data_IF_150205914047
#
_entry.id   IF_150205914047
#
_cell.length_a   1.000
_cell.length_b   1.000
_cell.length_c   1.000
_cell.angle_alpha   90.00
_cell.angle_beta   90.00
_cell.angle_gamma   90.00
#
_symmetry.space_group_name_H-M   'P 1'
#
loop_
_entity.id
_entity.type
_entity.pdbx_description
1 polymer ?
#
# COMPACT_ATOMS: atom_id res chain seq x y z
N UNK A 1 8.70 -28.10 3.90
CA UNK A 1 8.93 -26.73 2.66
C UNK A 1 9.64 -27.73 1.51
N UNK A 2 9.27 -27.39 0.53
CA UNK A 2 10.14 -27.37 -1.23
C UNK A 2 9.97 -26.30 -1.84
N UNK A 3 10.86 -25.88 -2.70
CA UNK A 3 11.82 -24.90 -3.21
C UNK A 3 11.50 -25.18 -4.60
N UNK A 4 10.59 -24.37 -5.19
CA UNK A 4 10.23 -24.40 -6.49
C UNK A 4 11.05 -23.33 -7.02
N UNK A 5 11.48 -23.31 -8.55
CA UNK A 5 12.13 -22.47 -9.25
C UNK A 5 11.57 -22.29 -10.86
N UNK A 6 11.14 -20.86 -11.12
CA UNK A 6 10.07 -20.28 -11.81
C UNK A 6 11.05 -19.45 -12.93
N UNK A 7 11.40 -20.37 -14.41
CA UNK A 7 12.75 -19.08 -14.95
C UNK A 7 11.50 -19.06 -16.85
N UNK A 8 12.20 -18.10 -17.53
CA UNK A 8 11.66 -18.16 -18.73
C UNK A 8 12.74 -19.25 -19.33
N UNK A 9 13.42 -19.78 -19.01
CA UNK A 9 14.72 -20.03 -19.34
C UNK A 9 14.89 -21.31 -18.82
N UNK A 10 13.88 -21.60 -17.98
CA UNK A 10 13.79 -23.30 -17.49
C UNK A 10 12.87 -24.45 -17.88
N UNK A 11 12.61 -25.39 -17.07
CA UNK A 11 11.72 -26.65 -17.33
C UNK A 11 10.23 -25.84 -16.51
N UNK A 12 10.00 -25.03 -15.60
CA UNK A 12 9.08 -23.93 -15.62
C UNK A 12 8.88 -22.83 -15.66
N UNK A 13 7.98 -21.81 -16.51
CA UNK A 13 8.23 -21.09 -17.13
C UNK A 13 6.68 -20.10 -15.99
N UNK A 14 6.03 -20.71 -15.79
CA UNK A 14 4.66 -20.42 -14.80
C UNK A 14 4.79 -19.96 -13.64
N UNK A 15 4.19 -18.96 -13.39
CA UNK A 15 4.32 -19.02 -11.49
C UNK A 15 2.77 -19.51 -11.03
N UNK A 16 1.80 -19.11 -12.11
CA UNK A 16 0.59 -19.76 -11.43
C UNK A 16 0.43 -20.98 -11.48
N UNK A 17 1.26 -22.15 -12.59
CA UNK A 17 1.35 -23.16 -12.37
C UNK A 17 2.24 -23.71 -10.93
N UNK A 18 3.52 -22.90 -10.69
CA UNK A 18 4.02 -23.29 -9.74
C UNK A 18 3.42 -23.10 -8.43
N UNK A 19 2.53 -22.02 -8.19
CA UNK A 19 1.42 -21.90 -7.50
C UNK A 19 0.20 -22.93 -7.11
N UNK A 20 -0.27 -23.40 -8.53
CA UNK A 20 -0.96 -24.60 -8.24
C UNK A 20 -0.32 -26.23 -7.94
N UNK A 21 0.57 -25.78 -7.88
CA UNK A 21 1.58 -27.14 -7.36
C UNK A 21 2.28 -27.44 -6.47
N UNK A 22 2.72 -25.96 -6.03
CA UNK A 22 2.69 -25.91 -4.49
C UNK A 22 2.05 -26.27 -3.64
N UNK A 23 2.68 -26.87 -1.76
CA UNK A 23 1.91 -27.03 -1.16
C UNK A 23 2.57 -25.81 -0.22
N UNK A 24 1.40 -25.95 1.13
CA UNK A 24 1.18 -25.09 1.89
C UNK A 24 2.69 -25.17 2.58
N UNK A 25 3.46 -23.60 2.84
CA UNK A 25 4.88 -23.23 3.44
C UNK A 25 6.05 -23.54 2.39
N UNK A 26 5.71 -24.04 1.18
CA UNK A 26 6.76 -24.37 -0.10
C UNK A 26 7.11 -22.23 -0.55
N UNK A 27 7.97 -22.41 -1.51
CA UNK A 27 8.71 -21.41 -1.32
C UNK A 27 8.92 -21.30 -2.76
N UNK A 28 8.96 -20.04 -3.69
CA UNK A 28 8.68 -20.01 -4.89
C UNK A 28 9.55 -18.63 -5.37
N UNK A 29 11.00 -19.50 -6.12
CA UNK A 29 11.81 -18.48 -6.50
C UNK A 29 11.42 -18.27 -7.88
N UNK A 30 11.14 -16.92 -8.28
CA UNK A 30 11.15 -16.45 -9.67
C UNK A 30 12.18 -15.50 -10.26
N UNK A 31 12.77 -16.16 -11.28
CA UNK A 31 13.89 -15.46 -11.98
C UNK A 31 13.66 -14.32 -12.64
N UNK A 32 14.51 -13.11 -12.97
CA UNK A 32 14.13 -12.17 -13.67
C UNK A 32 13.27 -12.58 -15.03
N UNK A 33 12.70 -11.53 -15.72
CA UNK A 33 11.85 -11.59 -16.53
C UNK A 33 10.74 -11.01 -16.87
N UNK A 34 10.15 -11.02 -17.92
CA UNK A 34 8.55 -10.53 -18.06
C UNK A 34 7.67 -11.52 -17.66
N UNK A 35 6.79 -11.38 -16.36
CA UNK A 35 5.44 -12.38 -17.09
C UNK A 35 4.74 -11.86 -16.53
N UNK A 36 3.04 -12.14 -17.89
CA UNK A 36 1.89 -11.95 -18.78
C UNK A 36 0.71 -12.76 -17.61
N UNK A 37 1.02 -13.51 -16.48
CA UNK A 37 -0.13 -14.11 -15.94
C UNK A 37 -1.07 -13.21 -15.06
N UNK A 38 -2.13 -13.30 -15.36
CA UNK A 38 -3.49 -12.37 -15.19
C UNK A 38 -3.63 -13.50 -13.77
N UNK A 39 -4.23 -12.32 -12.96
CA UNK A 39 -5.12 -13.12 -11.74
C UNK A 39 -4.86 -14.03 -10.63
N UNK A 40 -3.33 -14.02 -10.91
CA UNK A 40 -3.14 -14.67 -9.56
C UNK A 40 -3.42 -15.17 -8.38
N UNK A 41 -3.89 -16.06 -8.04
CA UNK A 41 -4.75 -16.24 -6.65
C UNK A 41 -3.83 -17.81 -6.10
N UNK A 42 -3.30 -16.85 -4.44
CA UNK A 42 -2.42 -17.19 -3.75
C UNK A 42 -3.78 -17.86 -2.43
N UNK A 43 -4.44 -19.34 -2.29
CA UNK A 43 -5.32 -19.53 -1.69
C UNK A 43 -4.63 -20.85 -0.45
N UNK A 44 -3.24 -20.68 -0.53
CA UNK A 44 -2.34 -21.13 0.38
C UNK A 44 -1.10 -20.68 1.17
N UNK A 45 -0.47 -20.73 2.49
CA UNK A 45 1.00 -20.05 2.65
C UNK A 45 1.15 -20.42 1.66
N UNK A 46 2.34 -19.58 1.04
CA UNK A 46 3.33 -19.46 0.02
C UNK A 46 4.60 -18.35 0.26
N UNK A 47 5.38 -18.56 -0.18
CA UNK A 47 6.73 -17.23 0.60
C UNK A 47 6.98 -17.45 -1.17
N UNK A 48 6.68 -16.29 -2.13
CA UNK A 48 7.34 -15.78 -3.41
C UNK A 48 8.30 -15.03 -2.99
N UNK A 49 9.41 -14.85 -3.68
CA UNK A 49 10.80 -14.25 -3.78
C UNK A 49 11.10 -14.29 -5.17
N UNK A 50 10.92 -12.89 -5.77
CA UNK A 50 11.32 -12.34 -7.28
C UNK A 50 13.21 -12.51 -7.14
N UNK A 51 13.81 -12.92 -7.76
CA UNK A 51 15.16 -12.16 -7.73
C UNK A 51 15.52 -11.84 -8.94
N UNK A 52 16.13 -10.64 -8.74
CA UNK A 52 16.41 -9.19 -10.16
C UNK A 52 15.25 -9.04 -10.32
N UNK A 53 14.30 -8.63 -9.06
CA UNK A 53 13.41 -7.61 -9.86
C UNK A 53 12.40 -8.55 -10.99
N UNK A 54 11.90 -9.74 -10.99
CA UNK A 54 10.94 -10.34 -11.76
C UNK A 54 9.52 -9.01 -12.39
N UNK A 55 9.28 -8.87 -13.87
CA UNK A 55 8.09 -7.86 -13.82
C UNK A 55 6.98 -8.67 -14.20
N UNK A 56 6.03 -8.11 -13.22
CA UNK A 56 4.42 -8.94 -13.12
C UNK A 56 3.77 -7.53 -13.91
N UNK A 57 3.48 -8.14 -15.00
CA UNK A 57 2.31 -6.98 -16.10
C UNK A 57 1.33 -7.16 -15.54
N UNK A 58 -0.03 -6.38 -14.92
CA UNK A 58 -1.54 -6.36 -15.04
C UNK A 58 -1.91 -5.90 -16.97
N UNK A 59 -0.99 -5.60 -17.62
CA UNK A 59 -1.77 -4.72 -19.33
C UNK A 59 -2.32 -3.87 -19.06
N UNK A 60 -2.96 -3.15 -17.93
CA UNK A 60 -3.88 -2.13 -17.48
C UNK A 60 -5.52 -2.94 -17.41
N UNK A 61 -5.18 -4.07 -17.50
CA UNK A 61 -6.58 -5.01 -17.56
C UNK A 61 -7.12 -5.82 -15.92
N UNK A 62 -5.86 -6.07 -15.71
CA UNK A 62 -5.90 -7.38 -14.27
C UNK A 62 -5.59 -7.04 -13.17
N UNK A 63 -5.89 -7.34 -11.86
CA UNK A 63 -5.62 -7.46 -10.98
C UNK A 63 -4.74 -8.76 -10.94
N UNK A 64 -3.07 -7.95 -10.24
CA UNK A 64 -1.92 -9.00 -10.59
C UNK A 64 -2.08 -10.22 -9.48
N UNK A 65 -1.71 -9.93 -8.80
CA UNK A 65 -1.99 -10.84 -7.44
C UNK A 65 -2.88 -11.44 -6.37
N UNK A 66 -4.01 -11.74 -6.35
CA UNK A 66 -5.40 -12.33 -5.18
C UNK A 66 -4.41 -13.01 -4.24
N UNK A 67 -4.51 -12.59 -2.75
CA UNK A 67 -4.00 -13.13 -1.48
C UNK A 67 -5.09 -13.38 -0.95
N UNK A 68 -5.89 -14.99 -0.76
CA UNK A 68 -6.72 -15.87 0.07
C UNK A 68 -6.59 -16.50 1.07
N UNK A 69 -5.31 -16.37 1.28
CA UNK A 69 -4.63 -17.44 2.43
C UNK A 69 -3.63 -16.60 3.29
N UNK A 70 -3.93 -17.00 4.84
CA UNK A 70 -2.74 -16.50 5.66
C UNK A 70 -1.68 -16.58 5.30
N UNK A 71 -0.59 -16.12 6.01
CA UNK A 71 1.07 -16.25 6.05
C UNK A 71 1.56 -16.24 4.92
N UNK A 72 1.14 -15.98 4.04
CA UNK A 72 1.97 -15.51 2.66
C UNK A 72 3.22 -14.44 2.15
N UNK A 73 3.77 -14.64 1.84
CA UNK A 73 4.64 -13.34 1.74
C UNK A 73 5.12 -13.33 0.03
N UNK A 74 5.23 -11.98 -0.15
CA UNK A 74 5.35 -11.19 -1.35
C UNK A 74 6.77 -10.30 -1.45
N UNK A 75 7.74 -10.71 -1.95
CA UNK A 75 8.89 -10.58 -1.87
C UNK A 75 9.84 -9.88 -2.96
N UNK A 76 9.70 -9.17 -3.19
CA UNK A 76 11.20 -8.56 -4.54
C UNK A 76 11.35 -8.38 -5.64
N UNK A 77 9.90 -8.37 -6.33
CA UNK A 77 8.59 -7.88 -7.46
C UNK A 77 8.83 -6.89 -7.83
N UNK A 78 9.03 -6.77 -9.82
CA UNK A 78 8.43 -5.37 -10.17
C UNK A 78 7.12 -5.79 -10.50
N UNK A 79 5.92 -4.82 -10.13
CA UNK A 79 4.71 -5.23 -10.37
C UNK A 79 3.66 -4.07 -11.01
N UNK A 80 3.62 -3.90 -12.31
CA UNK A 80 3.21 -2.30 -13.35
C UNK A 80 1.75 -3.06 -13.84
N UNK A 81 1.75 -1.67 -13.91
CA UNK A 81 0.14 -1.43 -14.44
C UNK A 81 -1.10 -2.69 -14.48
N UNK A 82 -1.71 -2.53 -13.16
CA UNK A 82 -2.56 -3.04 -12.32
C UNK A 82 -3.98 -2.41 -13.54
N UNK A 83 -5.11 -3.14 -13.42
CA UNK A 83 -6.10 -3.20 -14.09
C UNK A 83 -6.79 -1.83 -13.82
N UNK A 84 -7.48 -0.83 -14.32
CA UNK A 84 -8.61 -0.38 -14.03
C UNK A 84 -9.98 -0.72 -14.37
N UNK A 85 -10.84 -0.42 -13.42
CA UNK A 85 -12.43 -0.69 -13.67
C UNK A 85 -13.42 0.34 -12.49
N UNK A 86 -14.71 0.69 -13.25
CA UNK A 86 -15.53 1.20 -12.29
C UNK A 86 -16.31 0.65 -11.49
N UNK A 87 -16.30 -0.71 -11.19
CA UNK A 87 -16.71 -1.82 -10.91
C UNK A 87 -16.28 -2.05 -9.28
N UNK A 88 -15.20 -2.09 -9.42
CA UNK A 88 -14.00 -3.13 -8.66
C UNK A 88 -12.51 -2.52 -8.47
N UNK A 89 -12.06 -2.26 -7.18
CA UNK A 89 -10.83 -1.48 -7.31
C UNK A 89 -9.85 -2.80 -7.37
N UNK A 90 -9.28 -2.28 -8.60
CA UNK A 90 -8.22 -3.86 -8.92
C UNK A 90 -7.01 -2.98 -8.63
N UNK A 91 -6.49 -4.26 -7.82
CA UNK A 91 -4.91 -3.70 -7.13
C UNK A 91 -4.12 -4.43 -7.54
N UNK A 92 -2.22 -3.88 -7.86
CA UNK A 92 -1.44 -5.15 -8.38
C UNK A 92 -1.27 -6.19 -7.03
N UNK A 93 -1.41 -5.85 -5.89
CA UNK A 93 -1.79 -6.97 -4.85
C UNK A 93 -3.05 -6.56 -4.37
N UNK A 94 -4.05 -7.43 -3.91
CA UNK A 94 -4.74 -7.31 -3.15
C UNK A 94 -4.97 -8.68 -2.36
N UNK A 95 -5.86 -8.27 -1.01
CA UNK A 95 -5.60 -9.39 0.51
C UNK A 95 -7.06 -9.32 0.81
N UNK A 96 -7.41 -10.72 0.38
CA UNK A 96 -8.90 -10.79 0.67
C UNK A 96 -9.40 -11.55 2.14
N UNK A 97 -9.25 -11.24 2.98
CA UNK A 97 -9.95 -11.78 4.53
C UNK A 97 -8.98 -13.14 4.86
N UNK A 98 -7.77 -12.03 4.94
CA UNK A 98 -6.38 -12.85 5.18
C UNK A 98 -5.61 -12.29 6.62
N UNK A 99 -4.80 -13.14 7.00
CA UNK A 99 -3.98 -12.59 8.29
C UNK A 99 -2.37 -12.77 8.15
N UNK A 100 -1.33 -12.32 8.68
CA UNK A 100 0.05 -12.58 8.67
C UNK A 100 0.77 -12.85 7.09
N UNK A 101 -0.29 -12.11 6.17
CA UNK A 101 1.13 -11.32 5.14
C UNK A 101 1.66 -10.10 5.14
N UNK A 102 2.90 -10.63 4.54
CA UNK A 102 3.70 -9.74 4.34
C UNK A 102 4.15 -9.31 2.80
N UNK A 103 4.52 -8.40 2.28
CA UNK A 103 4.54 -7.61 1.79
C UNK A 103 5.75 -6.58 1.39
N UNK A 104 6.95 -7.20 1.03
CA UNK A 104 8.27 -6.20 1.31
C UNK A 104 9.21 -6.26 -0.34
N UNK A 105 9.85 -5.28 0.17
CA UNK A 105 10.94 -5.15 -0.75
C UNK A 105 10.33 -5.28 -2.55
N UNK A 106 9.16 -4.59 -2.94
CA UNK A 106 9.16 -4.69 -4.20
C UNK A 106 8.45 -3.27 -4.87
N UNK A 107 8.43 -3.17 -6.02
CA UNK A 107 8.26 -1.82 -6.96
C UNK A 107 6.98 -2.14 -7.35
N UNK A 108 6.22 -1.18 -6.86
CA UNK A 108 5.06 -1.15 -7.72
C UNK A 108 5.09 -0.13 -8.70
N UNK A 109 4.85 -0.50 -10.18
CA UNK A 109 5.57 1.10 -10.98
C UNK A 109 3.28 1.21 -11.91
N UNK A 110 3.24 2.66 -11.82
CA UNK A 110 2.00 2.64 -12.41
C UNK A 110 1.34 1.81 -12.40
N UNK A 111 0.78 1.41 -11.48
CA UNK A 111 -0.33 0.75 -10.47
C UNK A 111 -1.69 1.85 -10.19
N UNK A 112 -2.63 1.44 -10.36
CA UNK A 112 -4.17 1.86 -10.56
C UNK A 112 -4.05 2.28 -8.21
N UNK A 113 -4.80 0.82 -7.93
CA UNK A 113 -3.95 0.78 -6.86
C UNK A 113 -2.40 -0.56 -6.63
N UNK A 114 -1.66 0.48 -5.87
CA UNK A 114 -0.55 -0.69 -5.22
C UNK A 114 -0.71 -2.01 -4.90
N UNK A 115 -1.25 -1.47 -3.45
CA UNK A 115 -1.93 -2.74 -2.46
C UNK A 115 -2.95 -2.55 -1.98
N UNK A 116 -4.13 -3.39 -1.48
CA UNK A 116 -5.57 -2.87 -1.40
C UNK A 116 -5.74 -4.59 -0.39
N UNK A 117 -5.71 -4.07 0.57
CA UNK A 117 -6.17 -5.17 1.89
C UNK A 117 -7.32 -5.04 2.70
N UNK A 118 -8.46 -5.87 2.62
CA UNK A 118 -9.90 -5.94 2.97
C UNK A 118 -10.28 -6.91 4.12
N UNK A 119 -10.62 -6.50 5.08
CA UNK A 119 -11.02 -7.90 6.41
C UNK A 119 -9.62 -8.50 6.54
N UNK A 120 -8.89 -7.74 6.42
CA UNK A 120 -7.39 -8.60 6.72
C UNK A 120 -6.61 -7.96 8.34
N UNK A 121 -5.84 -9.12 8.54
CA UNK A 121 -5.35 -8.34 10.01
C UNK A 121 -3.51 -9.10 10.00
N UNK A 122 -2.89 -8.26 11.01
CA UNK A 122 -1.58 -8.50 11.16
C UNK A 122 -0.84 -8.97 10.02
N UNK A 123 -0.95 -7.78 9.27
CA UNK A 123 -0.23 -7.41 7.90
C UNK A 123 0.78 -6.90 8.19
N UNK A 124 1.78 -7.01 7.29
CA UNK A 124 3.22 -6.20 7.10
C UNK A 124 3.50 -6.22 6.23
N UNK A 125 3.28 -4.23 5.71
CA UNK A 125 3.62 -3.97 4.36
C UNK A 125 5.46 -3.13 4.50
N UNK A 126 6.17 -2.98 3.95
CA UNK A 126 7.44 -3.00 4.71
C UNK A 126 8.80 -2.56 3.71
N UNK A 127 9.27 -1.70 3.52
CA UNK A 127 10.67 -1.31 2.49
C UNK A 127 9.79 -1.48 0.96
N UNK A 128 8.88 -1.00 0.41
CA UNK A 128 8.13 -1.03 -1.06
C UNK A 128 8.61 0.43 -1.32
N UNK A 129 8.21 0.44 -3.00
CA UNK A 129 8.49 1.54 -3.54
C UNK A 129 7.01 1.64 -4.44
N UNK A 130 6.35 2.58 -4.56
CA UNK A 130 5.19 3.13 -5.18
C UNK A 130 5.37 4.00 -6.06
N UNK A 131 5.44 4.01 -7.48
CA UNK A 131 5.36 5.28 -8.00
C UNK A 131 4.21 5.16 -9.17
N UNK A 132 3.27 6.56 -9.07
CA UNK A 132 2.26 6.18 -10.25
C UNK A 132 2.50 7.73 -11.10
N UNK A 133 1.70 7.99 -12.24
CA UNK A 133 1.82 9.44 -13.39
C UNK A 133 1.33 10.63 -12.02
N UNK A 134 0.43 10.45 -11.00
CA UNK A 134 -0.23 11.25 -10.81
C UNK A 134 -1.20 12.43 -11.52
N UNK A 135 -1.65 11.46 -12.63
CA UNK A 135 -2.06 13.25 -13.87
C UNK A 135 -3.44 13.22 -13.40
N UNK A 136 -4.19 11.96 -13.12
CA UNK A 136 -5.74 12.15 -13.10
C UNK A 136 -6.52 11.37 -12.15
N UNK A 137 -7.00 12.46 -11.36
CA UNK A 137 -7.59 11.87 -9.97
C UNK A 137 -8.60 10.77 -10.45
N UNK A 138 -9.75 11.03 -11.32
CA UNK A 138 -10.24 10.11 -11.24
C UNK A 138 -10.14 8.57 -12.12
N UNK A 139 -8.60 8.57 -12.31
CA UNK A 139 -8.30 7.59 -13.07
C UNK A 139 -7.34 6.58 -11.63
N UNK A 140 -7.13 7.51 -11.17
CA UNK A 140 -5.58 7.05 -9.72
C UNK A 140 -6.24 6.65 -8.73
N UNK A 141 -5.46 5.62 -8.40
CA UNK A 141 -6.03 4.33 -7.05
C UNK A 141 -5.22 4.93 -5.95
N UNK A 142 -5.56 4.39 -4.83
CA UNK A 142 -4.12 4.68 -3.83
C UNK A 142 -3.30 4.07 -3.80
N UNK A 143 -1.81 4.19 -3.26
CA UNK A 143 -0.82 3.63 -3.28
C UNK A 143 -0.77 2.28 -2.14
N UNK A 144 -0.79 2.17 -0.68
CA UNK A 144 -1.62 1.50 0.06
C UNK A 144 -2.98 1.62 0.39
N UNK A 145 -3.93 0.98 0.16
CA UNK A 145 -5.50 0.92 0.66
C UNK A 145 -6.02 0.09 1.46
N UNK A 146 -6.43 -0.10 2.55
CA UNK A 146 -6.56 -0.33 3.73
C UNK A 146 -7.86 -0.19 4.10
N UNK A 147 -8.82 -1.40 4.15
CA UNK A 147 -10.28 -1.11 4.54
C UNK A 147 -10.55 -2.17 5.20
N UNK A 148 -11.44 -2.31 6.47
CA UNK A 148 -12.07 -2.85 7.21
C UNK A 148 -10.72 -4.09 8.07
N UNK A 149 -9.67 -3.10 7.83
CA UNK A 149 -8.36 -3.97 8.37
C UNK A 149 -7.90 -3.67 9.85
N UNK A 150 -7.53 -4.44 10.46
CA UNK A 150 -6.71 -4.26 12.09
C UNK A 150 -5.17 -4.81 11.70
N UNK A 151 -4.94 -4.02 12.81
CA UNK A 151 -3.41 -4.36 13.21
C UNK A 151 -2.48 -4.46 12.09
N UNK A 152 -2.26 -3.46 11.29
CA UNK A 152 -1.56 -3.55 9.80
C UNK A 152 -0.68 -2.59 10.26
N UNK A 153 0.80 -2.80 10.01
CA UNK A 153 2.42 -2.65 10.03
C UNK A 153 2.80 -1.99 8.42
N UNK A 154 2.68 -0.59 8.66
CA UNK A 154 3.08 -0.13 7.29
C UNK A 154 4.45 0.89 7.66
N UNK A 155 5.93 0.16 6.86
CA UNK A 155 6.87 0.96 7.47
C UNK A 155 8.18 0.98 6.34
N UNK A 156 8.85 2.15 6.63
CA UNK A 156 9.86 1.86 5.30
C UNK A 156 9.67 1.98 3.82
N UNK A 157 8.76 2.20 3.64
CA UNK A 157 7.66 2.49 2.02
C UNK A 157 7.82 4.03 1.60
N UNK A 158 8.14 3.57 0.17
CA UNK A 158 8.13 5.12 -0.37
C UNK A 158 6.89 5.27 -1.38
N UNK A 159 5.82 6.28 -1.40
CA UNK A 159 5.41 6.10 -2.02
C UNK A 159 4.84 7.70 -2.80
N UNK A 160 4.82 7.65 -4.13
CA UNK A 160 4.95 8.70 -5.23
C UNK A 160 3.11 8.69 -6.31
N UNK A 161 2.63 9.63 -6.58
CA UNK A 161 2.04 10.22 -7.71
C UNK A 161 0.52 9.11 -7.82
N UNK A 162 -0.06 8.68 -6.51
CA UNK A 162 -1.12 8.13 -6.08
C UNK A 162 -2.46 9.42 -5.73
N UNK A 163 -3.70 8.88 -5.43
CA UNK A 163 -4.22 9.72 -5.81
C UNK A 163 -3.94 9.86 -4.04
N UNK A 164 -4.31 9.24 -2.91
CA UNK A 164 -3.96 9.52 -1.58
C UNK A 164 -2.71 7.97 -1.38
N UNK A 165 -1.70 8.60 -0.49
CA UNK A 165 -0.28 7.43 -0.66
C UNK A 165 -1.07 6.71 0.16
N UNK A 166 -1.40 6.87 1.72
CA UNK A 166 -1.76 5.89 2.39
C UNK A 166 -3.48 6.08 2.96
N UNK A 167 -3.96 5.31 2.72
CA UNK A 167 -5.49 5.36 2.73
C UNK A 167 -6.20 4.31 3.84
N UNK A 168 -6.51 4.61 5.07
CA UNK A 168 -7.36 3.91 5.41
C UNK A 168 -8.89 3.73 5.70
N UNK A 169 -9.51 3.01 5.91
CA UNK A 169 -11.41 3.02 6.31
C UNK A 169 -11.84 2.13 6.73
N UNK A 170 -12.23 2.47 8.02
CA UNK A 170 -12.54 1.41 9.34
C UNK A 170 -11.03 0.49 9.62
N UNK A 171 -10.13 1.21 9.76
CA UNK A 171 -8.62 0.39 10.27
C UNK A 171 -8.58 0.72 11.90
N UNK A 172 -7.94 -0.26 12.56
CA UNK A 172 -8.09 -0.02 14.22
C UNK A 172 -6.29 -0.44 14.35
N UNK A 173 -5.92 0.09 15.03
CA UNK A 173 -4.84 -0.83 15.65
C UNK A 173 -3.49 -0.87 15.02
N UNK A 174 -3.32 -0.18 14.35
CA UNK A 174 -1.94 -0.30 13.19
C UNK A 174 -1.16 1.02 13.38
N UNK A 175 0.38 0.44 12.89
CA UNK A 175 1.09 1.62 12.84
C UNK A 175 1.73 1.66 11.09
N UNK A 176 1.94 3.30 11.50
CA UNK A 176 2.91 3.75 9.84
C UNK A 176 4.11 4.26 9.79
N UNK A 177 5.24 3.55 10.15
CA UNK A 177 6.25 4.37 10.57
C UNK A 177 7.25 4.06 9.71
N UNK A 178 8.21 5.78 9.69
CA UNK A 178 9.03 5.62 8.74
C UNK A 178 9.16 5.31 7.39
N UNK A 179 7.67 5.70 6.46
CA UNK A 179 7.62 6.19 5.48
C UNK A 179 7.77 7.66 4.92
N UNK A 180 7.73 7.69 3.49
CA UNK A 180 8.17 8.99 2.63
C UNK A 180 6.92 8.79 1.76
N UNK A 181 5.91 9.80 1.99
CA UNK A 181 4.56 10.20 1.04
C UNK A 181 4.64 11.41 0.32
N UNK A 182 4.98 10.93 -0.96
CA UNK A 182 5.16 12.54 -1.82
C UNK A 182 4.60 12.71 -3.22
N UNK A 183 4.41 13.94 -3.18
CA UNK A 183 3.79 14.34 -4.70
C UNK A 183 2.46 13.05 -5.14
N UNK A 184 1.64 12.83 -4.14
CA UNK A 184 0.20 12.44 -4.62
C UNK A 184 -1.02 13.67 -4.57
N UNK A 185 -2.00 13.52 -4.98
CA UNK A 185 -2.82 14.06 -5.67
C UNK A 185 -3.55 14.88 -4.81
N UNK A 186 -4.28 13.98 -3.67
CA UNK A 186 -4.85 14.36 -2.47
C UNK A 186 -4.35 14.44 -1.54
N UNK A 187 -3.89 13.05 -0.63
CA UNK A 187 -3.35 13.18 0.67
C UNK A 187 -2.00 12.32 0.41
N UNK A 188 -0.97 12.42 1.51
CA UNK A 188 -0.16 11.45 1.86
C UNK A 188 -0.57 10.60 3.04
N UNK A 189 -1.31 11.21 3.68
CA UNK A 189 -2.31 9.96 4.33
C UNK A 189 -3.77 10.71 4.22
N UNK A 190 -4.50 9.23 4.57
CA UNK A 190 -5.95 9.83 4.70
C UNK A 190 -6.59 8.28 5.65
N UNK A 191 -7.20 9.27 6.65
CA UNK A 191 -8.05 8.38 7.80
C UNK A 191 -9.29 8.57 7.72
N UNK A 192 -9.89 7.97 7.63
CA UNK A 192 -12.08 7.82 7.64
C UNK A 192 -11.95 6.54 8.38
N UNK A 193 -12.78 7.20 9.76
CA UNK A 193 -13.49 6.38 10.38
C UNK A 193 -12.24 5.24 10.96
N UNK A 194 -11.07 5.59 11.40
CA UNK A 194 -9.92 4.47 11.88
C UNK A 194 -9.43 5.21 13.02
N UNK A 195 -9.61 4.71 13.75
CA UNK A 195 -9.20 4.80 15.36
C UNK A 195 -8.03 3.77 15.89
N UNK A 196 -7.60 4.22 16.92
CA UNK A 196 -6.44 3.69 18.05
C UNK A 196 -5.23 3.76 16.82
N UNK A 197 -4.69 4.24 15.78
CA UNK A 197 -3.77 3.63 15.01
C UNK A 197 -2.47 5.03 15.53
N UNK A 198 -1.33 4.94 15.07
CA UNK A 198 -0.33 5.63 15.04
C UNK A 198 0.69 5.86 13.63
N UNK A 199 1.11 7.27 13.92
CA UNK A 199 1.61 7.52 12.47
C UNK A 199 2.83 8.20 12.96
N UNK A 200 4.17 8.01 12.98
CA UNK A 200 5.15 8.24 13.69
C UNK A 200 6.44 8.40 12.43
N UNK A 201 7.26 9.75 12.62
CA UNK A 201 8.65 9.71 11.70
C UNK A 201 8.03 9.52 10.00
N UNK A 202 7.27 9.97 9.85
CA UNK A 202 6.77 9.88 8.29
C UNK A 202 7.27 11.28 7.34
N UNK A 203 7.60 11.06 6.59
CA UNK A 203 7.87 12.56 5.81
C UNK A 203 6.32 12.59 4.84
N UNK A 204 5.76 13.37 4.31
CA UNK A 204 4.66 13.89 3.75
C UNK A 204 5.36 15.25 3.35
N UNK A 205 5.54 15.29 1.49
CA UNK A 205 5.50 16.42 1.08
C UNK A 205 4.90 16.61 -0.09
N UNK A 206 4.93 17.78 -0.95
CA UNK A 206 4.18 18.49 -1.96
C UNK A 206 3.05 17.50 -2.46
N UNK A 207 2.38 16.87 -1.49
CA UNK A 207 1.12 15.84 -2.00
C UNK A 207 -0.15 17.82 -1.83
N UNK A 208 -1.24 17.12 -1.91
CA UNK A 208 -2.20 17.89 -2.15
C UNK A 208 -2.72 18.84 -0.68
N UNK A 209 -2.51 17.73 0.55
CA UNK A 209 -2.17 17.89 1.43
C UNK A 209 -1.40 16.74 2.38
N UNK A 210 -0.92 16.85 3.32
CA UNK A 210 0.21 16.38 4.30
C UNK A 210 -0.94 14.92 4.80
N UNK A 211 -1.64 15.20 5.37
CA UNK A 211 -2.83 14.27 6.19
C UNK A 211 -4.10 14.85 6.25
N UNK A 212 -4.76 13.83 5.92
CA UNK A 212 -6.14 14.19 6.45
C UNK A 212 -6.90 13.28 7.74
N UNK A 213 -7.32 13.20 8.26
CA UNK A 213 -7.61 12.68 9.94
C UNK A 213 -8.91 12.80 10.11
N UNK A 214 -9.69 12.11 9.63
CA UNK A 214 -11.75 12.38 10.23
C UNK A 214 -12.34 11.29 10.77
N UNK A 215 -13.35 11.54 11.11
CA UNK A 215 -14.23 10.48 12.19
C UNK A 215 -13.33 9.63 12.91
N UNK A 216 -12.44 9.79 13.53
CA UNK A 216 -12.10 8.74 14.17
C UNK A 216 -10.75 9.67 15.50
N UNK A 217 -10.72 8.55 16.22
CA UNK A 217 -10.46 8.82 17.29
C UNK A 217 -9.12 7.89 18.18
N UNK A 218 -8.01 8.43 19.23
CA UNK A 218 -7.66 7.60 19.28
C UNK A 218 -6.31 7.51 19.02
N UNK A 219 -5.34 8.45 17.90
CA UNK A 219 -5.17 8.90 16.78
C UNK A 219 -3.64 9.43 17.54
N UNK A 220 -2.73 8.84 17.55
CA UNK A 220 -1.03 9.33 17.99
C UNK A 220 -0.23 9.63 16.50
N UNK A 221 0.15 11.17 16.92
CA UNK A 221 0.91 11.59 15.43
C UNK A 221 2.07 12.22 15.99
N UNK A 222 3.42 11.54 15.77
CA UNK A 222 4.48 11.83 16.38
C UNK A 222 5.35 12.30 15.03
N UNK A 223 6.56 13.48 15.46
CA UNK A 223 7.83 13.40 14.77
C UNK A 223 7.78 13.03 12.83
N UNK A 224 6.54 13.44 12.78
CA UNK A 224 6.25 13.59 11.16
C UNK A 224 6.61 14.95 10.74
N UNK A 225 7.23 14.98 9.67
CA UNK A 225 7.25 15.86 8.81
C UNK A 225 6.53 16.51 7.61
N UNK A 226 5.74 17.67 7.86
CA UNK A 226 4.94 17.95 6.75
C UNK A 226 5.62 19.30 5.89
N UNK A 227 5.80 19.45 4.45
CA UNK A 227 6.54 20.35 3.74
C UNK A 227 5.85 20.23 2.51
N UNK A 228 6.02 21.53 2.05
CA UNK A 228 5.50 22.43 0.70
C UNK A 228 3.75 21.84 0.27
N UNK A 229 3.12 21.46 1.05
CA UNK A 229 1.65 21.27 1.27
C UNK A 229 1.21 22.87 0.61
N UNK A 230 0.69 22.90 -0.55
CA UNK A 230 0.47 24.49 -1.37
C UNK A 230 -0.38 24.66 -2.39
N UNK A 231 -1.35 25.02 -2.14
CA UNK A 231 -2.73 25.19 -2.50
C UNK A 231 -4.02 26.24 -2.00
N UNK A 232 -5.05 26.80 -2.27
CA UNK A 232 -5.88 27.55 -1.87
C UNK A 232 -6.74 26.06 0.09
N UNK A 233 -6.55 25.09 -0.45
CA UNK A 233 -6.86 24.50 0.55
C UNK A 233 -6.22 23.20 1.35
N UNK A 234 -4.98 23.60 0.71
CA UNK A 234 -3.83 22.38 1.81
C UNK A 234 -3.25 22.57 3.08
N UNK A 235 -3.33 21.62 3.41
CA UNK A 235 -3.14 21.23 4.84
C UNK A 235 -1.54 20.55 5.34
N UNK A 236 -1.20 20.96 6.40
CA UNK A 236 0.01 20.02 6.91
C UNK A 236 -1.28 18.70 7.37
N UNK A 237 -1.69 19.04 8.29
CA UNK A 237 -2.90 18.21 9.18
C UNK A 237 -4.46 18.49 8.79
N UNK A 238 -5.35 18.40 7.97
CA UNK A 238 -6.56 18.63 8.42
C UNK A 238 -7.30 17.28 9.44
N UNK A 239 -7.79 17.76 10.52
CA UNK A 239 -8.18 16.78 11.32
C UNK A 239 -10.03 17.12 11.57
N UNK A 240 -10.94 16.69 11.08
CA UNK A 240 -12.23 16.60 11.17
C UNK A 240 -12.46 15.52 11.91
N UNK A 241 -13.53 16.08 12.99
CA UNK A 241 -14.25 15.45 14.10
C UNK A 241 -13.59 14.30 14.48
N UNK A 242 -12.75 14.58 15.30
CA UNK A 242 -11.41 13.78 16.29
C UNK A 242 -11.71 13.86 17.55
N UNK A 243 -11.36 13.22 18.32
CA UNK A 243 -11.32 13.15 19.53
C UNK A 243 -10.03 11.95 20.23
N UNK A 244 -9.85 12.38 21.58
CA UNK A 244 -8.63 11.61 22.18
C UNK A 244 -7.58 11.68 21.59
N UNK A 245 -6.64 12.42 21.01
CA UNK A 245 -5.89 12.41 19.62
C UNK A 245 -4.45 12.76 20.25
N UNK A 246 -3.64 12.27 19.58
CA UNK A 246 -2.22 13.30 20.60
C UNK A 246 -1.16 13.51 19.50
N UNK A 247 -0.81 15.37 19.15
CA UNK A 247 -0.50 15.21 18.18
C UNK A 247 1.27 16.27 18.78
N UNK A 248 2.38 15.87 18.53
CA UNK A 248 3.24 16.17 18.81
C UNK A 248 5.01 15.93 18.66
N UNK A 249 5.43 16.50 18.57
CA UNK A 249 6.80 16.90 17.48
C UNK A 249 7.03 16.56 16.45
N UNK A 250 5.89 17.18 16.04
CA UNK A 250 5.95 17.56 14.22
C UNK A 250 6.61 18.65 14.31
N UNK A 251 6.80 18.29 12.05
CA UNK A 251 7.42 19.49 12.30
C UNK A 251 7.14 20.06 10.71
N UNK A 252 6.20 21.40 10.33
CA UNK A 252 5.70 21.74 9.51
C UNK A 252 6.17 23.13 8.60
N UNK A 253 6.53 22.78 7.81
CA UNK A 253 7.50 23.96 6.54
C UNK A 253 6.80 23.60 5.24
N UNK A 254 6.68 25.37 5.47
CA UNK A 254 6.44 25.79 4.25
C UNK A 254 5.03 25.07 3.54
N UNK A 255 3.87 24.88 4.48
CA UNK A 255 2.54 24.60 4.09
C UNK A 255 1.83 25.65 4.34
N UNK A 256 0.92 25.69 3.38
CA UNK A 256 -0.17 26.97 3.04
C UNK A 256 -0.98 27.00 4.75
N UNK A 257 -1.33 26.00 5.77
CA UNK A 257 -2.01 26.13 6.75
C UNK A 257 -1.06 24.51 7.11
N UNK A 258 -1.01 24.77 8.50
CA UNK A 258 -0.11 23.77 9.04
C UNK A 258 -1.06 22.88 9.60
N UNK A 259 -2.16 23.25 10.48
CA UNK A 259 -2.77 22.37 11.23
C UNK A 259 -4.57 23.08 11.33
N UNK A 260 -5.18 22.28 10.83
CA UNK A 260 -6.56 22.95 10.84
C UNK A 260 -7.76 21.80 11.28
N UNK A 261 -7.97 22.01 12.47
CA UNK A 261 -9.33 21.38 12.96
C UNK A 261 -10.77 22.13 13.11
N UNK A 262 -11.78 20.85 12.51
CA UNK A 262 -12.67 20.94 12.21
C UNK A 262 -13.96 20.58 13.02
N UNK A 263 -14.62 21.02 13.71
CA UNK A 263 -15.77 20.23 14.47
C UNK A 263 -17.19 20.64 13.94
N UNK A 264 -18.14 20.09 13.84
CA UNK A 264 -19.29 20.50 13.15
C UNK A 264 -20.22 20.13 14.17
#
# INVERSE_FOLDING_TARGET
AFTWQVSKQGSLVSIQLAIRQAKANDTIVVESGLYLEKNMVIDKPLVLIGKNKPVLDGEELYEIISIRSNGVVIDGFQLVRSGYSDLTEMAAVKIYNASRVTIRNNFFDDTRFGIYSQHSKNCIILNNRFQASGMDEMKSGNGIHCWRSDSMTITGNFISGHRDGIYFEFVSNSSIINNQSLRNIRYGLHFMFSHNNRFDRNIFSDNGSGCAVMFSHDVVMTGNTFSKHTGSSSYGILMKEISDSFVQGNTFNHNTSGLSLIHI
#
